data_IF_241763396488
#
_entry.id   IF_241763396488
#
_cell.length_a   1.000
_cell.length_b   1.000
_cell.length_c   1.000
_cell.angle_alpha   90.00
_cell.angle_beta   90.00
_cell.angle_gamma   90.00
#
_symmetry.space_group_name_H-M   'P 1'
#
loop_
_entity.id
_entity.type
_entity.pdbx_description
1 polymer ?
#
# COMPACT_ATOMS: atom_id res chain seq x y z
N UNK A 1 2.83 -9.67 8.96
CA UNK A 1 2.48 -8.49 9.20
C UNK A 1 3.22 -7.63 9.75
N UNK A 2 3.27 -6.01 9.04
CA UNK A 2 3.51 -4.70 9.96
C UNK A 2 2.65 -4.12 10.77
N UNK A 3 3.05 -4.00 11.92
CA UNK A 3 1.89 -3.48 12.89
C UNK A 3 2.12 -2.04 12.38
N UNK A 4 0.69 -1.35 12.79
CA UNK A 4 0.67 0.19 12.58
C UNK A 4 1.47 0.86 13.57
N UNK A 5 2.25 0.36 14.25
CA UNK A 5 3.72 0.85 15.08
C UNK A 5 4.74 0.45 14.75
N UNK A 6 4.83 -0.87 13.89
CA UNK A 6 6.07 -1.34 13.18
C UNK A 6 6.37 -0.13 11.80
N UNK A 7 7.11 1.24 12.23
CA UNK A 7 7.65 1.46 11.01
C UNK A 7 8.45 0.21 9.72
N UNK A 8 8.33 -0.68 9.77
CA UNK A 8 8.47 -1.84 8.82
C UNK A 8 7.42 -2.19 8.34
N UNK A 9 6.27 -1.46 7.90
CA UNK A 9 5.72 -1.90 6.25
C UNK A 9 6.19 -2.61 5.43
N UNK A 10 5.42 -3.37 4.59
CA UNK A 10 6.09 -3.63 3.43
C UNK A 10 6.86 -2.93 2.27
N UNK A 11 6.63 -1.35 2.62
CA UNK A 11 7.24 -0.62 2.07
C UNK A 11 8.42 0.21 2.92
N UNK A 12 8.63 -0.24 4.04
CA UNK A 12 9.80 -0.55 4.62
C UNK A 12 10.91 -1.03 3.66
N UNK A 13 10.84 -2.33 2.98
CA UNK A 13 11.64 -3.12 2.30
C UNK A 13 12.38 -2.94 1.07
N UNK A 14 11.34 -2.31 0.50
CA UNK A 14 11.53 -1.10 -0.65
C UNK A 14 12.39 0.03 -0.32
N UNK A 15 12.00 0.77 0.70
CA UNK A 15 12.93 1.69 1.63
C UNK A 15 14.68 1.55 1.83
N UNK A 16 14.74 0.34 2.42
CA UNK A 16 15.82 0.02 3.07
C UNK A 16 17.12 -0.40 1.65
N UNK A 17 16.56 -1.10 0.62
CA UNK A 17 16.80 -1.07 -0.65
C UNK A 17 17.25 0.14 -1.20
N UNK A 18 16.31 0.83 -1.43
CA UNK A 18 17.10 2.38 -1.80
C UNK A 18 17.73 2.74 -1.24
N UNK A 19 17.79 3.23 0.03
CA UNK A 19 18.64 3.62 1.20
C UNK A 19 20.35 2.76 0.93
N UNK A 20 20.49 1.73 0.74
CA UNK A 20 21.65 0.52 0.45
C UNK A 20 22.04 0.92 -1.05
N UNK A 21 21.44 1.41 -1.66
CA UNK A 21 21.85 2.07 -3.07
C UNK A 21 22.04 3.21 -3.60
N UNK A 22 21.48 3.88 -2.58
CA UNK A 22 21.52 5.66 -2.59
C UNK A 22 22.48 5.89 -1.35
N UNK A 23 23.73 5.13 -1.23
CA UNK A 23 24.32 5.16 0.68
C UNK A 23 24.04 6.22 1.51
N UNK A 24 22.69 5.76 1.75
CA UNK A 24 21.63 6.75 3.14
C UNK A 24 21.51 8.10 2.03
N UNK A 25 21.63 8.44 1.24
CA UNK A 25 21.73 10.15 0.56
C UNK A 25 19.89 10.35 0.14
N UNK A 26 19.64 9.38 1.10
CA UNK A 26 17.66 9.74 0.83
C UNK A 26 16.89 10.43 1.58
N UNK A 27 16.20 11.54 1.49
CA UNK A 27 15.42 12.11 2.38
C UNK A 27 14.47 11.61 2.15
N UNK A 28 13.65 11.62 3.06
CA UNK A 28 11.81 11.28 3.82
C UNK A 28 11.28 12.54 3.60
N UNK A 29 10.15 12.41 3.05
CA UNK A 29 9.35 13.71 3.07
C UNK A 29 7.80 13.09 3.51
N UNK A 30 7.62 13.57 5.21
CA UNK A 30 6.59 12.85 5.92
C UNK A 30 5.50 13.56 5.79
N UNK A 31 4.51 12.67 4.54
CA UNK A 31 3.05 13.49 4.57
C UNK A 31 1.82 12.47 5.52
N UNK A 32 1.01 13.61 5.57
CA UNK A 32 0.09 13.62 6.87
C UNK A 32 -1.08 12.15 5.70
N UNK A 33 -1.16 12.02 4.13
CA UNK A 33 -1.91 11.10 3.69
C UNK A 33 -1.85 10.97 2.19
N UNK A 34 -2.13 10.50 2.12
CA UNK A 34 -1.90 10.00 0.50
C UNK A 34 -1.84 11.01 -0.60
N UNK A 35 -2.96 12.21 -0.40
CA UNK A 35 -3.17 12.76 -1.38
C UNK A 35 -2.44 13.67 -1.19
N UNK A 36 -2.09 13.84 0.01
CA UNK A 36 -0.65 15.46 -0.28
C UNK A 36 0.72 14.60 -0.20
N UNK A 37 0.82 13.49 -0.45
CA UNK A 37 2.37 12.61 -0.99
C UNK A 37 1.82 12.89 -2.71
N UNK A 38 1.00 12.71 -3.49
CA UNK A 38 1.02 12.38 -4.73
C UNK A 38 1.14 14.01 -5.45
N UNK A 39 0.10 14.98 -4.50
CA UNK A 39 0.48 15.88 -4.96
C UNK A 39 1.57 16.60 -4.62
N UNK A 40 2.51 16.44 -3.94
CA UNK A 40 4.36 16.82 -4.08
C UNK A 40 4.83 16.34 -4.86
N UNK A 41 4.34 14.94 -5.28
CA UNK A 41 5.01 13.82 -6.00
C UNK A 41 4.86 15.00 -7.66
N UNK A 42 3.86 15.46 -7.71
CA UNK A 42 3.10 16.17 -8.68
C UNK A 42 3.81 17.49 -9.44
N UNK A 43 4.00 18.18 -8.10
CA UNK A 43 5.49 19.21 -8.01
C UNK A 43 6.38 18.87 -8.26
N UNK A 44 6.68 18.23 -9.24
CA UNK A 44 8.44 17.32 -8.68
C UNK A 44 9.23 17.50 -7.64
N UNK A 45 8.57 17.33 -6.36
CA UNK A 45 9.07 17.33 -5.00
C UNK A 45 9.99 15.60 -5.04
N UNK A 46 9.42 15.27 -5.46
CA UNK A 46 10.23 13.27 -5.72
C UNK A 46 9.56 12.28 -6.08
N UNK A 47 9.77 11.37 -5.67
CA UNK A 47 9.36 9.76 -5.67
C UNK A 47 8.44 9.53 -5.19
N UNK A 48 6.82 9.18 -5.01
CA UNK A 48 6.56 8.41 -4.50
C UNK A 48 5.81 6.92 -4.61
N UNK A 49 6.26 5.90 -3.85
CA UNK A 49 5.55 4.65 -3.82
C UNK A 49 4.55 4.15 -3.21
N UNK A 50 3.42 4.15 -4.22
CA UNK A 50 2.22 4.17 -3.91
C UNK A 50 1.37 2.28 -4.25
N UNK A 51 0.12 2.47 -4.11
CA UNK A 51 -0.40 0.92 -4.15
C UNK A 51 -0.88 1.27 -5.44
N UNK A 52 -1.71 0.05 -6.47
CA UNK A 52 -1.98 0.47 -7.86
C UNK A 52 -3.27 1.07 -7.57
N UNK A 53 -4.29 1.41 -6.66
CA UNK A 53 -5.49 2.18 -6.40
C UNK A 53 -5.23 3.50 -6.39
N UNK A 54 -4.00 4.05 -6.20
CA UNK A 54 -3.81 5.65 -6.14
C UNK A 54 -3.65 5.95 -7.70
N UNK A 55 -3.21 5.52 -8.63
CA UNK A 55 -3.58 6.26 -10.03
C UNK A 55 -4.91 6.39 -10.03
N UNK A 56 -5.99 6.15 -9.74
CA UNK A 56 -7.69 6.86 -10.00
C UNK A 56 -8.03 7.89 -9.06
N UNK A 57 -6.82 8.31 -8.77
CA UNK A 57 -7.09 9.44 -7.49
C UNK A 57 -5.66 10.30 -7.85
N UNK A 58 -4.84 10.04 -8.62
CA UNK A 58 -3.31 10.64 -8.51
C UNK A 58 -3.63 12.05 -10.01
N UNK A 59 -3.15 12.81 -9.47
CA UNK A 59 -3.09 13.71 -11.24
C UNK A 59 -2.31 13.92 -12.13
N UNK A 60 -3.13 13.91 -13.22
CA UNK A 60 -2.67 13.40 -14.57
C UNK A 60 -1.36 13.31 -15.17
N UNK A 61 -0.52 14.11 -14.57
CA UNK A 61 0.38 15.08 -14.72
C UNK A 61 1.80 14.04 -14.37
N UNK A 62 1.20 12.92 -13.23
CA UNK A 62 1.75 12.07 -12.65
C UNK A 62 2.01 10.96 -13.55
N UNK A 63 3.61 9.95 -13.58
CA UNK A 63 3.99 9.20 -14.33
C UNK A 63 4.02 8.03 -13.71
N UNK A 64 3.17 7.05 -14.10
CA UNK A 64 3.50 5.28 -12.76
C UNK A 64 4.35 4.49 -13.68
N UNK A 65 5.05 3.91 -12.69
CA UNK A 65 6.33 2.67 -13.38
C UNK A 65 5.91 1.47 -12.55
N UNK A 66 5.31 0.71 -13.11
CA UNK A 66 5.07 -0.79 -12.13
C UNK A 66 6.62 -1.24 -11.57
N UNK A 67 6.60 -1.65 -10.21
CA UNK A 67 7.55 -1.96 -9.46
C UNK A 67 7.90 -3.91 -10.64
N UNK A 68 9.18 -3.74 -11.02
CA UNK A 68 9.44 -4.69 -11.68
C UNK A 68 9.46 -6.60 -11.37
N UNK A 69 9.47 -6.05 -9.79
CA UNK A 69 9.40 -7.47 -9.26
C UNK A 69 8.29 -7.43 -8.59
N UNK A 70 7.55 -8.52 -9.15
CA UNK A 70 5.86 -8.51 -8.51
C UNK A 70 6.50 -9.34 -6.88
N UNK A 71 7.22 -9.57 -6.43
CA UNK A 71 7.31 -9.93 -5.28
C UNK A 71 7.69 -8.18 -3.94
N UNK A 72 7.90 -7.13 -4.85
CA UNK A 72 8.11 -6.35 -4.16
C UNK A 72 6.24 -5.40 -4.21
N UNK A 73 5.23 -5.92 -4.20
CA UNK A 73 3.74 -5.96 -3.92
C UNK A 73 3.61 -6.27 -2.89
N UNK A 74 2.48 -5.89 -2.29
CA UNK A 74 1.49 -6.23 -1.00
C UNK A 74 0.56 -6.92 -1.29
N UNK A 75 -0.32 -7.73 -0.56
CA UNK A 75 -1.26 -8.05 -0.55
C UNK A 75 -2.02 -6.87 0.52
N UNK A 76 -3.60 -6.66 0.11
CA UNK A 76 -4.25 -6.24 1.36
C UNK A 76 -4.72 -6.86 2.60
N UNK A 77 -4.60 -7.02 3.43
CA UNK A 77 -4.67 -7.90 4.97
C UNK A 77 -6.10 -7.27 6.07
N UNK A 78 -7.58 -8.03 5.55
CA UNK A 78 -8.16 -7.67 6.64
C UNK A 78 -7.78 -8.58 8.39
N UNK A 79 -7.65 -7.93 8.71
CA UNK A 79 -7.77 -8.59 10.27
C UNK A 79 -8.87 -8.29 11.34
N UNK A 80 -9.69 -9.33 11.11
CA UNK A 80 -11.03 -9.65 12.30
C UNK A 80 -10.49 -9.76 13.63
N UNK A 81 -11.03 -9.73 14.35
CA UNK A 81 -11.06 -10.28 15.73
C UNK A 81 -11.91 -10.89 16.54
N UNK A 82 -11.98 -12.33 16.16
CA UNK A 82 -13.15 -13.24 16.43
C UNK A 82 -13.86 -12.94 18.25
N UNK A 83 -12.99 -12.58 18.98
CA UNK A 83 -13.25 -12.44 20.61
C UNK A 83 -13.99 -11.28 20.40
N UNK A 84 -14.66 -10.52 19.74
CA UNK A 84 -15.24 -9.40 19.99
C UNK A 84 -16.70 -9.79 19.57
N UNK A 85 -17.99 -8.96 20.89
CA UNK A 85 -19.25 -9.05 20.63
C UNK A 85 -19.67 -8.49 19.77
N UNK A 86 -19.29 -8.30 18.26
CA UNK A 86 -19.57 -7.60 16.80
C UNK A 86 -19.92 -8.30 16.26
N UNK A 87 -21.22 -8.55 16.03
CA UNK A 87 -21.56 -9.34 14.71
C UNK A 87 -21.93 -8.43 13.44
N UNK A 88 -21.83 -7.33 13.27
CA UNK A 88 -21.04 -6.77 12.30
C UNK A 88 -19.98 -7.08 11.90
N UNK A 89 -18.96 -6.58 12.59
CA UNK A 89 -17.62 -7.02 11.73
C UNK A 89 -17.31 -8.52 11.89
N UNK A 90 -18.00 -9.85 12.17
CA UNK A 90 -18.51 -11.15 11.82
C UNK A 90 -19.02 -11.29 10.13
N UNK A 91 -20.17 -10.36 10.01
CA UNK A 91 -20.71 -10.41 8.78
C UNK A 91 -19.82 -9.48 7.74
N UNK A 92 -19.35 -8.72 7.75
CA UNK A 92 -18.04 -7.97 7.29
C UNK A 92 -17.32 -9.13 6.55
N UNK A 93 -16.49 -9.67 7.45
CA UNK A 93 -15.43 -10.38 7.52
C UNK A 93 -15.91 -11.54 6.31
N UNK A 94 -16.82 -12.41 7.08
CA UNK A 94 -17.72 -13.33 5.85
C UNK A 94 -17.84 -12.91 4.38
N UNK A 95 -18.45 -11.78 3.83
CA UNK A 95 -18.72 -11.06 3.06
C UNK A 95 -17.40 -11.03 2.56
N UNK A 96 -16.62 -10.33 2.82
CA UNK A 96 -15.25 -10.06 2.36
C UNK A 96 -14.33 -11.51 1.58
N UNK A 97 -14.66 -12.35 2.44
CA UNK A 97 -13.86 -13.97 2.02
C UNK A 97 -14.53 -14.38 1.18
N UNK A 98 -15.84 -14.36 1.02
CA UNK A 98 -16.41 -14.60 -0.30
C UNK A 98 -16.26 -13.62 -1.56
N UNK A 99 -16.35 -12.58 -1.48
CA UNK A 99 -16.14 -11.71 -3.02
C UNK A 99 -14.54 -12.12 -3.27
N UNK A 100 -13.81 -12.48 -2.38
CA UNK A 100 -12.21 -12.85 -2.53
C UNK A 100 -12.26 -14.09 -3.17
N UNK A 101 -12.90 -14.63 -2.98
CA UNK A 101 -12.88 -16.20 -3.36
C UNK A 101 -13.52 -16.69 -4.53
N UNK A 102 -14.34 -15.28 -5.46
CA UNK A 102 -15.05 -15.62 -6.62
C UNK A 102 -13.69 -14.41 -7.29
N UNK A 103 -12.99 -13.57 -7.45
CA UNK A 103 -12.20 -13.19 -8.18
C UNK A 103 -10.95 -13.69 -8.29
N UNK A 104 -10.84 -14.48 -7.04
CA UNK A 104 -9.32 -16.09 -7.42
C UNK A 104 -9.90 -17.10 -8.46
N UNK A 105 -11.21 -17.19 -8.76
CA UNK A 105 -11.73 -18.19 -9.50
C UNK A 105 -11.99 -17.27 -10.58
N UNK A 106 -12.19 -16.44 -11.20
CA UNK A 106 -12.47 -15.55 -12.25
C UNK A 106 -11.33 -15.51 -13.15
N UNK A 107 -10.33 -15.93 -12.51
CA UNK A 107 -8.85 -15.46 -13.45
C UNK A 107 -8.02 -17.05 -13.85
N UNK A 108 -8.72 -17.80 -13.82
CA UNK A 108 -8.43 -19.45 -14.72
C UNK A 108 -9.57 -19.64 -15.81
#
# INVERSE_FOLDING_TARGET
MPFANELFGPYAKIWKIAENYTENKLTYLKMPNLATALFEASTGSGIVIVPEFAQRIAPDNLHFIPLANRHCRYDEYIYYRETDHNPGARVFYQEFCQAFQIENMALF
#
